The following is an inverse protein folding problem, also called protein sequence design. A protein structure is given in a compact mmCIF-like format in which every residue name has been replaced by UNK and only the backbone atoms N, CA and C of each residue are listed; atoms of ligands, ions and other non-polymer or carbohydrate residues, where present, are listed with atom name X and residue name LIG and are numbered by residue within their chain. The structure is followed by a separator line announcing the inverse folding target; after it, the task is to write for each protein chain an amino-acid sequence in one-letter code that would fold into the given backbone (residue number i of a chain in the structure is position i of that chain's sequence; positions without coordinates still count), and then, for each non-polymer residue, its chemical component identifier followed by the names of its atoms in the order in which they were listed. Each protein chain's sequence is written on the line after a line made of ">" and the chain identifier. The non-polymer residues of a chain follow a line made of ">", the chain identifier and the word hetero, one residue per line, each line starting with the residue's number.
data_IF_376931819680
#
_entry.id   IF_376931819680
#
_cell.length_a   1.000
_cell.length_b   1.000
_cell.length_c   1.000
_cell.angle_alpha   90.00
_cell.angle_beta   90.00
_cell.angle_gamma   90.00
#
_symmetry.space_group_name_H-M   'P 1'
#
loop_
_entity.id
_entity.type
_entity.pdbx_description
1 polymer ?
#
# COMPACT_ATOMS: atom_id res chain seq x y z
N UNK A 1 -2.18 39.14 10.60
CA UNK A 1 -1.62 38.21 10.63
C UNK A 1 -1.67 37.60 9.71
N UNK A 2 -1.14 37.01 8.85
CA UNK A 2 -0.82 36.08 7.67
C UNK A 2 -0.62 34.96 8.20
N UNK A 3 -1.52 33.75 8.20
CA UNK A 3 -1.15 32.29 8.10
C UNK A 3 -2.00 31.68 7.09
N UNK A 4 -1.45 31.59 5.74
CA UNK A 4 -1.75 30.90 4.90
C UNK A 4 -1.97 29.24 4.74
N UNK A 5 -3.53 28.61 4.61
CA UNK A 5 -3.54 27.44 4.39
C UNK A 5 -3.52 27.26 2.60
N UNK A 6 -2.78 27.10 2.08
CA UNK A 6 -2.82 26.79 0.64
C UNK A 6 -3.21 25.35 0.18
N UNK A 7 -4.62 25.38 -0.19
CA UNK A 7 -5.19 24.35 -0.66
C UNK A 7 -4.77 23.69 -1.84
N UNK A 8 -4.02 22.83 -1.42
CA UNK A 8 -3.35 22.26 -3.17
C UNK A 8 -4.48 22.17 -3.98
N UNK A 9 -4.18 22.88 -5.23
CA UNK A 9 -5.28 22.37 -6.05
C UNK A 9 -4.35 21.41 -6.84
N UNK A 10 -4.57 20.09 -6.17
CA UNK A 10 -3.77 19.00 -7.05
C UNK A 10 -5.06 18.68 -8.20
N UNK A 11 -4.24 19.67 -9.25
CA UNK A 11 -4.85 19.30 -10.76
C UNK A 11 -4.12 18.12 -11.26
N UNK A 12 -4.84 16.75 -11.32
CA UNK A 12 -4.12 15.38 -11.55
C UNK A 12 -4.39 15.27 -12.93
N UNK A 13 -3.84 14.82 -13.70
CA UNK A 13 -3.59 15.40 -15.63
C UNK A 13 -3.97 14.21 -15.19
N UNK A 14 -5.18 13.87 -16.13
CA UNK A 14 -6.24 12.31 -16.15
C UNK A 14 -5.09 11.16 -17.13
N UNK A 15 -4.29 11.27 -17.10
CA UNK A 15 -4.04 10.01 -17.62
C UNK A 15 -4.23 8.89 -16.77
N UNK A 16 -5.16 8.02 -16.99
CA UNK A 16 -5.79 7.05 -16.15
C UNK A 16 -4.67 6.83 -15.46
N UNK A 17 -4.61 7.13 -14.09
CA UNK A 17 -3.53 7.35 -13.21
C UNK A 17 -4.12 6.26 -12.43
N UNK A 18 -3.52 5.11 -12.45
CA UNK A 18 -3.97 3.47 -11.87
C UNK A 18 -2.99 3.78 -10.38
N UNK A 19 -3.92 3.41 -9.16
CA UNK A 19 -3.43 3.77 -7.77
C UNK A 19 -4.22 2.55 -7.13
N UNK A 20 -3.05 2.01 -6.23
CA UNK A 20 -2.98 1.00 -5.15
C UNK A 20 -3.47 1.89 -4.11
N UNK A 21 -4.46 1.39 -3.14
CA UNK A 21 -5.16 1.87 -1.63
C UNK A 21 -3.99 0.78 -1.16
N UNK A 22 -3.25 1.22 -0.51
CA UNK A 22 -2.25 0.72 1.13
C UNK A 22 -3.16 1.09 2.26
N UNK A 23 -3.72 0.64 3.33
CA UNK A 23 -4.56 0.74 4.41
C UNK A 23 -4.19 -0.26 5.67
N UNK A 24 -4.82 0.82 6.59
CA UNK A 24 -4.46 -0.31 8.25
C UNK A 24 -2.99 0.52 8.78
N UNK A 25 -2.25 -0.39 9.19
CA UNK A 25 -1.53 -0.69 10.14
C UNK A 25 0.25 -0.29 9.06
N UNK A 26 0.15 0.21 8.65
CA UNK A 26 1.48 0.82 7.93
C UNK A 26 1.83 2.47 8.12
N UNK A 27 2.85 3.05 8.33
CA UNK A 27 3.06 4.28 8.97
C UNK A 27 2.33 4.97 8.41
N UNK A 28 2.33 5.66 6.92
CA UNK A 28 1.50 6.19 6.18
C UNK A 28 0.49 5.55 5.76
N UNK A 29 -0.55 5.71 5.57
CA UNK A 29 -1.84 5.34 4.86
C UNK A 29 -2.18 5.82 3.95
N UNK A 30 -1.79 5.78 2.12
CA UNK A 30 -1.64 6.53 1.17
C UNK A 30 -1.91 5.71 0.44
N UNK A 31 -2.12 6.28 -0.70
CA UNK A 31 -2.60 5.55 -2.06
C UNK A 31 -1.67 5.92 -2.96
N UNK A 32 -0.49 4.39 -3.38
CA UNK A 32 0.38 4.52 -4.20
C UNK A 32 -0.01 4.96 -5.59
N UNK A 33 0.77 5.58 -6.51
CA UNK A 33 0.77 5.53 -8.07
C UNK A 33 1.11 4.08 -8.29
N UNK A 34 0.28 3.47 -9.03
CA UNK A 34 1.05 2.11 -9.72
C UNK A 34 1.65 2.27 -10.94
N UNK A 35 2.35 1.70 -10.42
CA UNK A 35 3.98 1.24 -11.83
C UNK A 35 3.73 0.00 -12.21
N UNK A 36 4.08 -0.54 -12.92
CA UNK A 36 4.59 -2.21 -13.25
C UNK A 36 5.79 -2.53 -12.96
N UNK A 37 6.74 -2.42 -12.04
CA UNK A 37 7.55 -2.69 -11.27
C UNK A 37 7.22 -2.87 -9.78
N UNK A 38 5.46 -1.99 -9.58
CA UNK A 38 5.02 -1.90 -7.94
C UNK A 38 4.88 -3.26 -7.73
N UNK A 39 5.46 -3.76 -6.33
CA UNK A 39 4.96 -4.81 -5.66
C UNK A 39 4.12 -4.63 -4.75
N UNK A 40 3.64 -5.39 -4.04
CA UNK A 40 3.16 -5.74 -2.57
C UNK A 40 4.17 -4.42 -1.27
N UNK A 41 5.26 -5.48 -1.30
CA UNK A 41 5.94 -4.79 -0.58
C UNK A 41 6.60 -3.52 -0.92
N UNK A 42 6.94 -3.07 -2.21
CA UNK A 42 7.40 -1.50 -2.85
C UNK A 42 6.24 -0.65 -2.51
N UNK A 43 5.03 -1.16 -2.48
CA UNK A 43 3.56 -0.30 -1.91
C UNK A 43 3.49 0.01 -0.90
N UNK A 44 3.68 -0.98 0.30
CA UNK A 44 4.14 -0.83 1.58
C UNK A 44 5.02 0.22 1.88
N UNK A 45 6.55 -0.39 1.35
CA UNK A 45 7.11 0.68 1.65
C UNK A 45 7.58 2.21 1.06
N UNK A 46 6.57 2.27 0.19
CA UNK A 46 6.09 3.73 -0.77
C UNK A 46 5.35 4.41 0.92
N UNK A 47 4.54 3.48 1.68
CA UNK A 47 3.78 4.20 2.80
C UNK A 47 4.24 4.05 4.26
N UNK A 48 5.87 3.85 4.49
CA UNK A 48 6.93 4.31 5.20
C UNK A 48 7.45 3.03 5.97
N UNK A 49 6.67 1.99 5.18
CA UNK A 49 6.86 0.55 5.30
C UNK A 49 5.22 0.20 6.70
N UNK A 50 5.43 -0.65 7.46
CA UNK A 50 4.81 -1.78 8.11
C UNK A 50 5.45 -0.81 9.74
N UNK A 51 3.64 -0.61 11.03
CA UNK A 51 4.53 -0.39 11.97
C UNK A 51 5.05 -1.65 12.83
N UNK A 52 5.24 -1.00 13.64
CA UNK A 52 5.52 -2.17 14.82
C UNK A 52 4.49 -3.39 14.89
N UNK A 53 3.11 -2.59 15.40
CA UNK A 53 1.75 -3.26 15.51
C UNK A 53 1.40 -3.99 14.68
N UNK A 54 1.86 -4.21 12.94
CA UNK A 54 1.06 -4.43 12.23
C UNK A 54 1.36 -6.05 11.60
N UNK A 55 0.41 -6.40 11.78
CA UNK A 55 0.22 -7.97 11.16
C UNK A 55 1.03 -8.14 9.84
N UNK A 56 2.39 -8.83 10.23
CA UNK A 56 3.15 -9.21 8.90
C UNK A 56 3.15 -9.95 8.39
N UNK A 57 2.54 -11.12 9.03
CA UNK A 57 2.07 -13.30 8.75
C UNK A 57 0.55 -12.74 8.20
N UNK A 58 -0.12 -11.81 8.35
CA UNK A 58 -1.66 -11.49 7.21
C UNK A 58 -1.83 -10.49 7.07
N UNK A 59 -1.34 -9.91 5.30
CA UNK A 59 -1.31 -8.88 4.73
C UNK A 59 -3.14 -9.17 3.97
N UNK A 60 -4.11 -8.80 4.13
CA UNK A 60 -5.03 -8.61 2.85
C UNK A 60 -4.82 -8.21 1.90
N UNK A 61 -4.42 -8.77 0.42
CA UNK A 61 -4.47 -7.80 -0.92
C UNK A 61 -5.99 -8.20 -1.46
N UNK A 62 -6.65 -7.49 -1.92
CA UNK A 62 -7.67 -7.47 -2.90
C UNK A 62 -7.32 -6.73 -4.20
N UNK A 63 -7.07 -7.97 -5.20
CA UNK A 63 -7.05 -7.91 -6.54
C UNK A 63 -8.26 -8.32 -7.07
N UNK A 64 -9.02 -7.25 -8.17
CA UNK A 64 -9.75 -7.92 -9.14
C UNK A 64 -10.83 -8.36 -8.40
N UNK A 65 -11.05 -8.34 -6.93
CA UNK A 65 -12.49 -8.46 -6.20
C UNK A 65 -11.80 -9.67 -5.69
N UNK A 66 -10.89 -10.56 -5.49
CA UNK A 66 -10.51 -11.74 -4.85
C UNK A 66 -9.57 -11.20 -3.74
N UNK A 67 -10.16 -11.33 -2.59
CA UNK A 67 -9.08 -10.90 -1.35
C UNK A 67 -8.13 -12.22 -1.15
N UNK A 68 -6.97 -12.17 -0.97
CA UNK A 68 -5.71 -13.15 -0.48
C UNK A 68 -5.23 -12.50 0.97
N UNK A 69 -5.05 -13.74 1.65
CA UNK A 69 -4.29 -12.97 2.86
C UNK A 69 -2.65 -13.88 1.99
N UNK A 70 -1.65 -12.77 2.31
CA UNK A 70 -0.14 -12.94 2.53
C UNK A 70 0.53 -12.72 3.95
N UNK A 71 1.86 -13.36 3.43
CA UNK A 71 2.66 -13.38 4.58
C UNK A 71 3.96 -12.56 4.06
N UNK A 72 3.80 -11.14 4.15
CA UNK A 72 4.55 -10.05 3.95
C UNK A 72 6.19 -10.30 4.65
N UNK A 73 6.28 -11.18 5.70
CA UNK A 73 7.77 -11.54 6.39
C UNK A 73 8.24 -12.28 5.38
N UNK A 74 7.54 -13.44 4.84
CA UNK A 74 8.51 -14.77 3.81
C UNK A 74 8.16 -13.77 2.60
N UNK A 75 7.84 -12.68 2.08
CA UNK A 75 8.33 -12.10 1.04
C UNK A 75 9.47 -11.36 1.40
N UNK A 76 9.44 -10.81 2.28
CA UNK A 76 10.66 -9.73 3.01
C UNK A 76 11.74 -10.82 3.18
N UNK A 77 11.70 -11.66 3.04
CA UNK A 77 12.86 -13.13 3.16
C UNK A 77 13.50 -13.26 1.78
N UNK A 78 12.21 -13.62 0.53
CA UNK A 78 12.63 -14.12 -0.45
C UNK A 78 11.41 -13.18 -1.29
N UNK A 79 12.37 -12.21 -1.92
CA UNK A 79 11.71 -11.21 -3.21
C UNK A 79 11.74 -11.76 -4.29
N UNK A 80 12.00 -13.77 -4.41
CA UNK A 80 11.25 -14.18 -5.34
C UNK A 80 9.50 -14.68 -5.41
N UNK A 81 8.90 -14.46 -4.23
CA UNK A 81 7.67 -14.92 -4.03
C UNK A 81 6.90 -13.45 -3.61
N UNK A 82 7.53 -11.91 -3.75
CA UNK A 82 6.68 -10.84 -4.02
C UNK A 82 5.83 -10.35 -5.32
N UNK A 83 4.24 -10.27 -4.38
CA UNK A 83 3.37 -10.07 -5.45
C UNK A 83 3.39 -8.90 -5.84
N UNK A 84 3.45 -9.20 -7.17
CA UNK A 84 2.71 -7.83 -8.42
C UNK A 84 1.80 -7.67 -8.43
N UNK A 85 1.72 -5.98 -7.68
CA UNK A 85 0.54 -5.48 -7.70
C UNK A 85 -0.24 -5.22 -8.92
N UNK A 86 -1.85 -4.72 -9.20
CA UNK A 86 -2.41 -4.63 -10.09
C UNK A 86 -3.07 -3.30 -10.03
N UNK A 87 -3.71 -2.67 -11.13
CA UNK A 87 -4.32 -1.06 -10.90
C UNK A 87 -5.35 -1.22 -9.82
N UNK A 88 -6.00 -0.77 -9.64
CA UNK A 88 -6.98 -0.74 -8.46
C UNK A 88 -6.77 -1.69 -7.25
N UNK A 89 -5.39 -2.39 -7.13
CA UNK A 89 -5.60 -3.63 -5.93
C UNK A 89 -5.47 -2.51 -4.35
N UNK A 90 -6.27 -3.13 -3.62
CA UNK A 90 -6.37 -3.05 -2.06
C UNK A 90 -5.60 -3.75 -1.39
N UNK A 91 -4.56 -3.15 -0.50
CA UNK A 91 -3.29 -3.69 0.42
C UNK A 91 -4.09 -3.18 1.83
N UNK A 92 -4.47 -4.35 2.58
CA UNK A 92 -5.06 -3.44 4.30
C UNK A 92 -4.20 -4.36 5.00
N UNK A 93 -3.30 -3.84 5.84
CA UNK A 93 -2.38 -4.61 7.03
C UNK A 93 -3.25 -4.15 8.20
N UNK A 94 -3.66 -5.73 8.68
CA UNK A 94 -4.34 -5.23 10.01
C UNK A 94 -3.55 -5.34 11.46
N UNK A 95 -4.00 -4.77 12.52
CA UNK A 95 -3.30 -5.10 13.88
C UNK A 95 -2.80 -6.55 14.31
N UNK A 96 -1.57 -6.67 14.97
CA UNK A 96 -1.39 -7.53 15.96
C UNK A 96 -1.98 -7.65 17.02
N UNK A 97 -2.56 -8.70 17.05
CA UNK A 97 -3.21 -8.31 18.61
C UNK A 97 -2.75 -9.50 19.93
N UNK A 98 -1.17 -9.70 19.84
CA UNK A 98 -0.31 -10.75 20.19
C UNK A 98 0.33 -9.59 20.99
#
# INVERSE_FOLDING_TARGET
>A
KEEIFTNPNVTVDLKEQRFVDVTGEVRMPQRVPYTKDLTALGAVAACGGFTDFANRRRVRLTQGGVTQEFNAKEIQADQGRDIRLKPNDKIQVDRSIF
#
